data_IF_831754497896
#
_entry.id   IF_831754497896
#
_cell.length_a   1.000
_cell.length_b   1.000
_cell.length_c   1.000
_cell.angle_alpha   90.00
_cell.angle_beta   90.00
_cell.angle_gamma   90.00
#
_symmetry.space_group_name_H-M   'P 1'
#
loop_
_entity.id
_entity.type
_entity.pdbx_description
1 polymer ?
#
# COMPACT_ATOMS: atom_id res chain seq x y z
N UNK A 1 -0.73 -13.69 -2.67
CA UNK A 1 -0.46 -12.12 -2.70
C UNK A 1 -1.33 -11.61 -2.90
N UNK A 2 -1.26 -10.16 -2.40
CA UNK A 2 -2.31 -8.96 -2.04
C UNK A 2 -1.96 -8.15 -2.96
N UNK A 3 -3.10 -7.53 -4.06
CA UNK A 3 -2.65 -6.18 -4.40
C UNK A 3 -4.03 -5.09 -3.88
N UNK A 4 -3.16 -3.98 -3.48
CA UNK A 4 -4.45 -2.94 -2.94
C UNK A 4 -4.00 -1.71 -4.38
N UNK A 5 -5.32 -2.00 -4.76
CA UNK A 5 -5.47 -0.90 -6.33
C UNK A 5 -5.73 0.86 -5.45
N UNK A 6 -5.62 1.54 -6.28
CA UNK A 6 -5.89 2.94 -6.37
C UNK A 6 -7.19 3.43 -7.24
N UNK A 7 -7.82 4.59 -6.81
CA UNK A 7 -8.50 5.38 -7.39
C UNK A 7 -7.17 5.91 -9.04
N UNK A 8 -7.57 5.71 -9.86
CA UNK A 8 -6.57 6.16 -11.40
C UNK A 8 -6.92 7.39 -11.65
N UNK A 9 -7.87 8.11 -11.07
CA UNK A 9 -7.61 10.18 -10.69
C UNK A 9 -7.21 10.43 -9.52
N UNK A 10 -7.38 9.67 -8.38
CA UNK A 10 -6.16 10.43 -7.35
C UNK A 10 -5.13 11.13 -7.57
N UNK A 11 -4.79 12.21 -7.31
CA UNK A 11 -3.47 13.20 -7.74
C UNK A 11 -2.42 12.47 -7.31
N UNK A 12 -2.01 11.54 -6.49
CA UNK A 12 -0.70 11.02 -5.91
C UNK A 12 -0.68 10.06 -7.21
N UNK A 13 -1.63 9.44 -7.51
CA UNK A 13 -1.52 8.44 -8.91
C UNK A 13 -0.96 8.93 -10.31
N UNK A 14 -1.37 10.31 -10.34
CA UNK A 14 -1.81 10.98 -11.67
C UNK A 14 0.32 11.63 -11.75
N UNK A 15 0.35 12.67 -10.60
CA UNK A 15 1.81 12.98 -10.11
C UNK A 15 2.78 12.17 -10.23
N UNK A 16 2.70 10.74 -9.82
CA UNK A 16 3.85 9.87 -9.04
C UNK A 16 3.44 8.43 -9.72
N UNK A 17 2.72 8.37 -10.69
CA UNK A 17 2.70 6.94 -11.37
C UNK A 17 3.07 7.48 -13.24
N UNK A 18 3.74 6.46 -13.95
CA UNK A 18 3.85 6.46 -15.26
C UNK A 18 2.40 5.72 -15.93
N UNK A 19 1.12 6.06 -15.25
CA UNK A 19 0.00 5.94 -15.35
C UNK A 19 -0.05 4.54 -16.37
N UNK A 20 0.10 3.11 -14.77
CA UNK A 20 -0.52 1.99 -15.41
C UNK A 20 -1.28 1.77 -14.70
N UNK A 21 -2.62 1.84 -16.06
CA UNK A 21 -4.14 1.25 -15.12
C UNK A 21 -4.05 0.33 -14.53
N UNK A 22 -5.11 -0.14 -13.50
CA UNK A 22 -5.56 -1.23 -12.55
C UNK A 22 -5.81 -2.35 -13.37
N UNK A 23 -6.39 -2.38 -14.49
CA UNK A 23 -6.56 -3.64 -15.57
C UNK A 23 -5.22 -3.98 -15.79
N UNK A 24 -4.20 -3.10 -16.12
CA UNK A 24 -2.44 -3.61 -16.63
C UNK A 24 -2.19 -4.29 -15.44
N UNK A 25 -1.78 -3.78 -14.45
CA UNK A 25 -1.44 -3.92 -12.93
C UNK A 25 -2.03 -5.87 -12.89
N UNK A 26 -3.82 -5.45 -12.70
CA UNK A 26 -4.02 -7.07 -12.57
C UNK A 26 -3.56 -8.02 -13.34
N UNK A 27 -3.96 -7.82 -14.70
CA UNK A 27 -3.43 -8.66 -16.03
C UNK A 27 -2.09 -9.07 -15.50
N UNK A 28 -1.23 -8.24 -15.44
CA UNK A 28 0.39 -8.32 -15.06
C UNK A 28 0.65 -9.54 -13.66
N UNK A 29 -0.02 -9.17 -12.58
CA UNK A 29 -0.19 -9.90 -11.11
C UNK A 29 -0.28 -11.10 -11.70
N UNK A 30 -1.47 -11.19 -12.29
CA UNK A 30 -2.15 -12.44 -12.86
C UNK A 30 -1.54 -13.48 -13.41
N UNK A 31 -0.51 -13.00 -14.18
CA UNK A 31 0.16 -13.79 -14.90
C UNK A 31 1.20 -14.44 -14.05
N UNK A 32 1.87 -13.34 -13.29
CA UNK A 32 2.69 -13.64 -12.44
C UNK A 32 2.48 -14.53 -11.47
N UNK A 33 1.29 -14.76 -10.73
CA UNK A 33 0.77 -15.59 -9.89
C UNK A 33 0.58 -17.32 -10.15
N UNK A 34 -0.11 -17.33 -11.68
CA UNK A 34 0.22 -18.44 -12.40
C UNK A 34 1.81 -19.14 -12.60
N UNK A 35 2.39 -18.23 -13.24
CA UNK A 35 3.90 -18.76 -13.33
C UNK A 35 4.33 -19.24 -12.05
N UNK A 36 3.93 -18.86 -10.58
CA UNK A 36 4.93 -19.20 -9.59
C UNK A 36 3.83 -19.78 -8.79
N UNK A 37 2.51 -20.24 -9.00
CA UNK A 37 1.66 -21.41 -8.47
C UNK A 37 1.12 -20.83 -7.27
N UNK A 38 0.70 -19.49 -7.22
CA UNK A 38 0.39 -18.34 -6.28
C UNK A 38 -1.28 -18.10 -6.20
N UNK A 39 -2.24 -17.35 -5.45
CA UNK A 39 -3.11 -17.00 -5.34
C UNK A 39 -2.84 -15.19 -5.58
N UNK A 40 -3.28 -14.84 -6.34
CA UNK A 40 -3.84 -13.62 -6.33
C UNK A 40 -5.17 -13.12 -5.59
N UNK A 41 -4.87 -11.71 -4.32
CA UNK A 41 -6.09 -11.51 -3.80
C UNK A 41 -5.81 -9.75 -4.28
N UNK A 42 -7.01 -9.02 -4.56
CA UNK A 42 -7.42 -7.68 -4.88
C UNK A 42 -8.45 -7.24 -4.03
N UNK A 43 -7.84 -5.68 -4.14
CA UNK A 43 -8.85 -4.79 -3.37
C UNK A 43 -8.76 -3.64 -3.88
N UNK A 44 -10.18 -3.28 -4.27
CA UNK A 44 -10.45 -1.90 -5.05
C UNK A 44 -10.44 -0.79 -3.83
N UNK A 45 -10.25 0.32 -4.53
CA UNK A 45 -10.85 1.43 -3.82
C UNK A 45 -12.22 1.65 -3.80
N UNK A 46 -12.47 1.88 -2.61
CA UNK A 46 -14.08 1.94 -2.42
C UNK A 46 -14.92 2.85 -3.02
N UNK A 47 -14.66 4.04 -3.89
CA UNK A 47 -14.78 5.05 -4.92
C UNK A 47 -14.35 4.41 -6.03
N UNK A 48 -13.97 3.47 -6.38
CA UNK A 48 -14.00 2.43 -7.67
C UNK A 48 -14.87 2.43 -8.21
N UNK A 49 -16.10 2.87 -8.96
CA UNK A 49 -17.21 2.35 -9.72
C UNK A 49 -16.59 1.26 -11.15
N UNK A 50 -15.50 1.20 -11.29
CA UNK A 50 -15.47 0.51 -12.57
C UNK A 50 -15.05 -0.79 -12.55
N UNK A 51 -15.96 -1.97 -13.25
CA UNK A 51 -15.80 -2.78 -13.51
C UNK A 51 -14.70 -4.00 -13.82
N UNK A 52 -14.18 -4.12 -13.32
CA UNK A 52 -12.69 -5.05 -13.64
C UNK A 52 -12.40 -6.27 -13.79
N UNK A 53 -11.85 -6.60 -15.12
CA UNK A 53 -11.83 -8.36 -15.85
C UNK A 53 -10.74 -8.37 -14.98
N UNK A 54 -11.32 -9.71 -14.21
CA UNK A 54 -10.34 -10.68 -13.56
C UNK A 54 -10.95 -12.08 -14.11
N UNK A 55 -9.45 -12.74 -13.78
CA UNK A 55 -9.69 -14.58 -13.87
C UNK A 55 -10.21 -15.07 -12.79
N UNK A 56 -10.77 -16.01 -13.49
CA UNK A 56 -11.52 -17.12 -12.04
C UNK A 56 -10.53 -17.46 -10.55
N UNK A 57 -9.50 -17.75 -11.16
CA UNK A 57 -8.31 -17.49 -9.79
C UNK A 57 -8.25 -16.65 -8.69
N UNK A 58 -8.37 -15.39 -9.57
CA UNK A 58 -8.49 -14.19 -8.75
C UNK A 58 -9.22 -13.69 -7.55
N UNK A 59 -9.46 -13.13 -6.55
CA UNK A 59 -9.88 -13.35 -5.34
C UNK A 59 -10.92 -11.79 -5.13
N UNK A 60 -11.71 -11.24 -4.79
CA UNK A 60 -12.19 -9.77 -4.72
C UNK A 60 -12.22 -9.59 -3.19
N UNK A 61 -11.02 -8.93 -2.74
CA UNK A 61 -11.47 -8.96 -0.88
C UNK A 61 -12.30 -7.55 -0.60
N UNK A 62 -13.27 -7.94 0.40
CA UNK A 62 -13.93 -7.06 0.89
C UNK A 62 -13.84 -6.48 2.16
N UNK A 63 -12.77 -7.20 3.10
CA UNK A 63 -12.73 -6.96 3.83
C UNK A 63 -11.47 -5.79 3.96
N UNK A 64 -11.19 -5.08 6.12
CA UNK A 64 -10.57 -4.45 6.21
C UNK A 64 -8.92 -4.83 5.26
N UNK A 65 -8.09 -4.11 4.89
CA UNK A 65 -6.78 -4.09 4.43
C UNK A 65 -5.86 -4.61 5.57
N UNK A 66 -6.05 -4.05 6.38
CA UNK A 66 -4.81 -4.51 7.30
C UNK A 66 -5.30 -6.10 7.89
N UNK A 67 -6.60 -7.05 8.13
CA UNK A 67 -7.30 -8.00 8.43
C UNK A 67 -6.35 -9.27 6.94
N UNK A 68 -6.46 -8.30 5.78
CA UNK A 68 -6.25 -9.05 4.68
C UNK A 68 -4.64 -9.71 4.60
N UNK A 69 -3.94 -8.68 5.05
CA UNK A 69 -2.22 -8.59 5.03
C UNK A 69 -1.93 -9.64 5.59
N UNK A 70 -2.63 -9.75 6.97
CA UNK A 70 -1.95 -11.09 7.75
C UNK A 70 -1.90 -12.33 7.20
N UNK A 71 -2.86 -12.53 6.54
CA UNK A 71 -2.99 -13.89 5.62
C UNK A 71 -2.59 -14.35 4.39
N UNK A 72 -1.50 -13.17 3.84
CA UNK A 72 -0.74 -13.51 3.02
C UNK A 72 0.66 -13.07 3.08
N UNK A 73 1.43 -13.75 2.20
CA UNK A 73 2.85 -13.51 1.67
C UNK A 73 3.55 -12.30 1.34
N UNK A 74 2.61 -11.58 0.96
CA UNK A 74 3.61 -10.69 0.14
C UNK A 74 2.40 -9.27 -0.16
N UNK A 75 2.09 -7.90 0.19
CA UNK A 75 1.43 -6.81 -0.17
C UNK A 75 2.16 -6.00 -1.30
N UNK A 76 1.52 -5.69 -2.55
CA UNK A 76 2.15 -4.75 -3.43
C UNK A 76 0.99 -3.29 -3.53
N UNK A 77 0.82 -2.53 -3.46
CA UNK A 77 0.55 -1.28 -4.02
C UNK A 77 1.55 -0.34 -4.83
N UNK A 78 0.65 0.67 -5.68
CA UNK A 78 1.39 1.41 -5.87
C UNK A 78 1.74 2.96 -5.24
N UNK A 79 1.14 2.99 -4.77
CA UNK A 79 1.44 4.41 -3.59
C UNK A 79 0.40 4.86 -2.40
N UNK A 80 -0.44 3.65 -2.45
CA UNK A 80 -1.85 4.09 -1.51
C UNK A 80 -1.74 4.28 0.19
N UNK A 81 -2.11 5.26 0.40
CA UNK A 81 -2.39 5.60 2.00
C UNK A 81 -2.39 4.22 2.76
N UNK A 82 -3.27 3.09 2.35
CA UNK A 82 -3.38 1.38 2.51
C UNK A 82 -2.14 1.33 2.95
N UNK A 83 -1.50 1.75 2.66
CA UNK A 83 0.30 0.93 3.34
C UNK A 83 0.31 1.09 4.42
N UNK A 84 -0.07 1.91 5.15
CA UNK A 84 -0.09 2.50 7.20
C UNK A 84 -1.22 1.03 7.50
N UNK A 85 -2.05 0.79 7.12
CA UNK A 85 -2.15 -0.33 7.41
C UNK A 85 -1.62 -1.79 6.93
N UNK A 86 -0.74 -1.78 6.39
CA UNK A 86 -0.33 -3.14 6.09
C UNK A 86 1.33 -2.82 7.14
N UNK A 87 1.39 -1.38 6.92
CA UNK A 87 2.87 -1.53 7.70
C UNK A 87 2.39 -1.70 9.28
N UNK A 88 1.64 -1.75 10.28
CA UNK A 88 0.98 -2.25 11.23
C UNK A 88 1.06 -3.70 11.66
N UNK A 89 0.94 -4.51 10.25
CA UNK A 89 1.20 -6.12 10.16
C UNK A 89 2.62 -6.56 10.30
N UNK A 90 3.08 -7.83 10.11
CA UNK A 90 4.49 -8.28 9.78
C UNK A 90 4.66 -8.68 8.27
N UNK A 91 3.61 -8.60 7.46
CA UNK A 91 3.61 -8.89 6.07
C UNK A 91 4.62 -7.91 5.25
N UNK A 92 5.32 -7.96 4.60
CA UNK A 92 6.30 -7.56 3.79
C UNK A 92 5.12 -6.43 2.59
N UNK A 93 5.80 -5.38 2.71
CA UNK A 93 4.85 -4.52 1.93
C UNK A 93 5.71 -4.07 0.65
N UNK A 94 5.48 -3.87 -0.42
CA UNK A 94 6.45 -3.37 -2.11
C UNK A 94 5.31 -1.89 -2.61
N UNK A 95 5.92 -0.64 -2.80
CA UNK A 95 5.36 0.08 -3.91
C UNK A 95 6.23 -0.10 -5.04
N UNK A 96 5.09 0.06 -5.59
CA UNK A 96 5.60 0.59 -7.04
C UNK A 96 6.31 1.45 -7.82
N UNK A 97 5.49 2.82 -7.14
CA UNK A 97 6.43 3.72 -7.49
C UNK A 97 6.40 5.01 -5.99
N UNK A 98 7.22 5.96 -6.14
CA UNK A 98 7.50 6.92 -4.96
C UNK A 98 6.13 7.28 -4.28
N UNK A 99 6.73 6.71 -2.75
CA UNK A 99 5.65 7.38 -1.85
C UNK A 99 6.19 7.62 -0.84
N UNK A 100 5.62 8.40 0.50
CA UNK A 100 6.50 8.48 2.05
C UNK A 100 6.63 7.62 2.57
N UNK A 101 6.17 6.38 2.14
CA UNK A 101 6.36 5.08 2.98
C UNK A 101 7.54 4.42 2.32
N UNK A 102 8.06 4.75 0.87
CA UNK A 102 8.98 4.08 0.37
C UNK A 102 10.90 4.83 1.79
N UNK A 103 10.94 3.31 2.31
CA UNK A 103 12.17 3.76 3.14
C UNK A 103 12.78 2.57 3.25
N UNK A 104 14.23 2.35 3.27
CA UNK A 104 14.87 1.14 3.48
C UNK A 104 14.68 0.27 4.52
N UNK A 105 14.15 -1.52 4.53
CA UNK A 105 13.33 -1.69 5.49
C UNK A 105 12.13 -1.48 5.90
N UNK A 106 11.77 -0.56 5.59
CA UNK A 106 10.02 -0.09 6.24
C UNK A 106 8.93 -0.89 4.89
N UNK A 107 9.25 -0.36 4.23
CA UNK A 107 8.90 -0.76 2.59
C UNK A 107 9.38 -0.56 1.47
N UNK A 108 9.69 -1.41 0.70
CA UNK A 108 10.58 -1.20 -0.35
C UNK A 108 9.63 -1.01 -2.01
N UNK A 109 10.36 0.26 -2.14
CA UNK A 109 10.09 0.92 -3.76
C UNK A 109 10.92 -0.15 -4.47
N UNK A 110 10.21 -1.08 -5.40
CA UNK A 110 10.42 -1.73 -6.38
C UNK A 110 9.88 -1.66 -8.37
N UNK A 111 10.40 -2.24 -8.96
CA UNK A 111 10.12 -2.16 -10.34
C UNK A 111 9.22 -3.40 -10.82
N UNK A 112 8.14 -3.22 -11.51
CA UNK A 112 7.44 -4.59 -12.01
C UNK A 112 8.17 -5.66 -12.27
N UNK A 113 9.54 -5.70 -12.78
CA UNK A 113 10.35 -6.35 -12.95
C UNK A 113 11.25 -7.36 -11.98
N UNK A 114 11.15 -6.68 -10.76
CA UNK A 114 11.50 -7.14 -9.53
C UNK A 114 10.94 -8.67 -9.04
N UNK A 115 9.41 -8.34 -9.02
CA UNK A 115 8.61 -9.20 -8.54
C UNK A 115 8.58 -10.64 -8.56
N UNK A 116 9.14 -11.24 -9.72
CA UNK A 116 9.22 -12.89 -9.71
C UNK A 116 11.04 -13.08 -9.39
N UNK A 117 11.54 -12.04 -8.97
CA UNK A 117 13.14 -12.49 -7.88
C UNK A 117 12.81 -12.05 -6.84
N UNK A 118 11.42 -11.42 -6.06
CA UNK A 118 10.94 -11.43 -4.64
C UNK A 118 10.06 -12.24 -4.34
N UNK A 119 9.48 -13.07 -5.17
CA UNK A 119 8.65 -13.71 -4.69
C UNK A 119 9.56 -15.50 -4.97
N UNK A 120 10.71 -15.54 -5.73
CA UNK A 120 11.61 -16.84 -5.87
C UNK A 120 12.54 -16.65 -4.40
N UNK A 121 13.17 -15.63 -4.26
CA UNK A 121 13.75 -15.66 -2.78
C UNK A 121 13.42 -15.98 -1.79
N UNK A 122 11.80 -15.81 -1.50
CA UNK A 122 11.11 -15.83 -0.46
C UNK A 122 11.69 -15.26 0.70
N UNK A 123 13.07 -13.89 0.71
CA UNK A 123 13.32 -13.80 2.09
C UNK A 123 13.03 -11.88 1.83
N UNK A 124 11.81 -11.54 2.54
CA UNK A 124 11.76 -10.20 2.34
C UNK A 124 12.47 -9.72 3.27
N UNK A 125 13.21 -8.33 3.06
CA UNK A 125 14.41 -7.35 3.79
C UNK A 125 14.04 -6.52 4.19
N UNK A 126 12.69 -6.62 4.91
CA UNK A 126 11.52 -5.72 5.62
C UNK A 126 12.28 -5.88 7.46
N UNK A 127 12.25 -4.69 8.44
CA UNK A 127 12.96 -4.80 9.19
C UNK A 127 11.73 -4.48 10.35
N UNK A 128 10.83 -5.23 11.18
CA UNK A 128 9.39 -4.66 11.60
C UNK A 128 10.05 -4.00 12.94
N UNK A 129 11.18 -3.69 13.32
CA UNK A 129 11.31 -2.85 14.38
C UNK A 129 11.80 -1.24 13.85
N UNK A 130 12.37 -1.20 13.14
CA UNK A 130 12.16 0.18 11.74
C UNK A 130 10.88 0.45 11.21
N UNK A 131 9.93 -0.48 11.07
CA UNK A 131 8.48 0.13 10.36
C UNK A 131 7.93 0.33 11.99
N UNK A 132 7.90 -0.33 12.94
CA UNK A 132 7.73 0.73 14.14
C UNK A 132 7.79 1.74 14.34
N UNK A 133 8.93 2.07 14.05
CA UNK A 133 9.96 3.76 14.62
C UNK A 133 9.34 4.52 13.85
N UNK A 134 9.11 3.87 12.45
CA UNK A 134 8.62 4.84 11.85
C UNK A 134 7.45 4.93 11.56
N UNK A 135 6.56 4.25 11.58
CA UNK A 135 5.27 4.20 12.01
C UNK A 135 4.91 5.21 13.47
N UNK A 136 5.67 5.20 14.59
CA UNK A 136 5.27 5.82 15.37
C UNK A 136 5.79 7.48 15.45
N UNK A 137 6.70 7.52 14.27
CA UNK A 137 7.32 8.88 13.59
C UNK A 137 6.23 10.05 13.00
N UNK A 138 5.54 9.19 11.76
CA UNK A 138 3.66 9.05 10.95
C UNK A 138 2.95 9.32 11.78
N UNK A 139 2.72 8.84 12.73
CA UNK A 139 2.05 9.00 13.67
C UNK A 139 1.58 9.97 14.61
N UNK A 140 3.16 10.29 14.90
CA UNK A 140 3.50 11.79 16.24
C UNK A 140 3.27 13.21 15.27
N UNK A 141 4.43 12.83 14.05
CA UNK A 141 4.50 13.94 13.81
C UNK A 141 3.76 14.38 12.05
N UNK A 142 3.11 13.72 11.81
CA UNK A 142 3.02 14.13 10.52
C UNK A 142 1.38 13.80 10.03
N UNK A 143 0.79 12.86 10.65
CA UNK A 143 -0.68 12.31 10.81
C UNK A 143 -1.46 13.33 11.35
N UNK A 144 -2.77 13.66 10.63
CA UNK A 144 -3.90 13.98 11.53
C UNK A 144 -4.42 13.01 12.08
N UNK A 145 -5.13 12.99 12.96
CA UNK A 145 -6.08 11.65 13.62
C UNK A 145 -7.62 12.05 13.15
N UNK A 146 -8.59 11.50 12.14
CA UNK A 146 -8.90 11.65 11.70
C UNK A 146 -10.01 10.42 10.31
N UNK A 147 -11.01 10.67 10.21
CA UNK A 147 -11.12 9.59 8.78
C UNK A 147 -11.75 10.91 8.14
N UNK A 148 -12.05 10.80 7.14
CA UNK A 148 -12.56 11.72 5.74
C UNK A 148 -12.48 13.02 6.22
N UNK A 149 -13.65 13.87 6.21
CA UNK A 149 -13.79 15.30 6.58
C UNK A 149 -14.18 15.16 8.32
N UNK A 150 -13.81 14.45 9.06
CA UNK A 150 -14.26 14.42 10.53
C UNK A 150 -12.71 14.17 11.22
N UNK A 151 -12.23 14.93 11.85
CA UNK A 151 -10.91 15.42 12.32
C UNK A 151 -10.88 15.52 13.25
N UNK A 152 -9.96 15.01 14.52
CA UNK A 152 -10.05 15.21 15.90
C UNK A 152 -9.17 16.81 16.37
N UNK A 153 -10.08 17.78 16.77
CA UNK A 153 -10.33 19.13 17.16
C UNK A 153 -8.99 19.43 17.78
N UNK A 154 -8.72 18.56 18.67
CA UNK A 154 -7.60 18.88 19.67
C UNK A 154 -6.53 18.23 19.11
N UNK A 155 -5.95 17.19 18.55
CA UNK A 155 -4.83 17.11 17.18
C UNK A 155 -4.78 17.87 16.33
N UNK A 156 -5.73 18.65 15.79
CA UNK A 156 -5.39 19.82 14.73
C UNK A 156 -4.72 20.99 15.38
N UNK A 157 -5.32 20.99 16.70
CA UNK A 157 -4.44 22.41 17.40
C UNK A 157 -2.68 22.09 17.44
N UNK A 158 -2.65 21.11 18.50
CA UNK A 158 -1.18 20.78 18.70
C UNK A 158 -0.88 20.85 17.60
N UNK A 159 -1.10 19.83 16.44
CA UNK A 159 -0.06 20.03 15.21
C UNK A 159 0.03 21.90 14.80
N UNK A 160 -1.04 22.24 14.40
CA UNK A 160 -0.82 23.75 14.15
C UNK A 160 -0.14 24.64 15.02
N UNK A 161 -0.22 24.47 16.06
CA UNK A 161 1.10 24.89 17.49
C UNK A 161 2.23 24.81 16.82
N UNK A 162 3.17 23.18 16.96
CA UNK A 162 3.70 22.88 16.57
C UNK A 162 4.19 23.71 15.15
N UNK A 163 3.06 23.61 13.85
CA UNK A 163 4.20 24.52 12.92
C UNK A 163 4.03 25.89 12.77
N UNK A 164 3.55 26.57 13.72
CA UNK A 164 3.90 28.01 14.11
C UNK A 164 5.14 28.03 14.86
N UNK A 165 4.99 27.51 15.44
CA UNK A 165 6.43 27.17 16.31
C UNK A 165 8.22 27.29 15.58
N UNK A 166 8.16 26.69 14.39
CA UNK A 166 8.69 26.58 13.26
C UNK A 166 9.00 27.50 12.36
N UNK A 167 8.34 28.32 12.08
CA UNK A 167 8.46 29.78 11.25
C UNK A 167 8.84 31.07 12.28
#
# INVERSE_FOLDING_TARGET
MFLVLQLEHDSQFIVHSDVIKNQDLITYFERVCEENDRQLIIKSHPLDIKSLKIKATTQVAYSCVKKISREVDYVFTVNSSAALLVLETTTPLYLLYDSIFAHDKVAEKISLNDINEIISKNEPQQNISQRENFLNYIKNNYLLYGAGFSYDKVNIRQKSNQIMDIV
#
